data_IF_756313919448
#
_entry.id   IF_756313919448
#
_cell.length_a   1.000
_cell.length_b   1.000
_cell.length_c   1.000
_cell.angle_alpha   90.00
_cell.angle_beta   90.00
_cell.angle_gamma   90.00
#
_symmetry.space_group_name_H-M   'P 1'
#
loop_
_entity.id
_entity.type
_entity.pdbx_description
1 polymer ?
#
# COMPACT_ATOMS: atom_id res chain seq x y z
N UNK A 1 4.52 0.73 31.23
CA UNK A 1 5.68 1.39 30.90
C UNK A 1 7.03 0.84 31.75
N UNK A 2 7.91 0.16 30.51
CA UNK A 2 9.00 -0.87 30.91
C UNK A 2 10.23 0.44 30.78
N UNK A 3 10.90 0.38 32.26
CA UNK A 3 12.24 1.07 32.14
C UNK A 3 13.37 -0.15 32.32
N UNK A 4 14.42 -0.05 31.74
CA UNK A 4 16.11 -0.69 31.22
C UNK A 4 16.80 -0.28 32.58
N UNK A 5 17.11 -1.55 33.42
CA UNK A 5 17.93 -1.22 34.47
C UNK A 5 18.94 -0.50 34.55
N UNK A 6 20.18 -0.87 33.38
CA UNK A 6 21.92 -0.09 32.97
C UNK A 6 21.61 1.20 32.44
N UNK A 7 20.20 1.89 31.83
CA UNK A 7 20.50 2.48 31.08
C UNK A 7 19.10 4.25 31.42
N UNK A 8 18.21 3.16 32.37
CA UNK A 8 16.85 4.01 32.86
C UNK A 8 16.31 4.53 31.84
N UNK A 9 16.24 3.99 30.68
CA UNK A 9 15.83 4.84 29.04
C UNK A 9 14.28 4.17 29.46
N UNK A 10 13.44 4.35 29.15
CA UNK A 10 11.57 4.21 29.68
C UNK A 10 11.39 4.01 27.74
N UNK A 11 10.42 2.80 27.97
CA UNK A 11 9.79 2.24 26.83
C UNK A 11 8.86 1.74 26.64
N UNK A 12 7.93 1.44 25.88
CA UNK A 12 6.30 0.98 25.89
C UNK A 12 6.19 -0.52 25.21
N UNK A 13 5.92 -1.43 25.55
CA UNK A 13 5.88 -2.39 24.56
C UNK A 13 5.66 -2.09 23.04
N UNK A 14 5.07 -0.89 22.65
CA UNK A 14 4.30 -0.78 21.78
C UNK A 14 5.25 0.01 20.75
N UNK A 15 6.78 0.44 21.26
CA UNK A 15 7.61 1.32 20.63
C UNK A 15 8.02 0.59 19.54
N UNK A 16 8.68 0.90 18.59
CA UNK A 16 9.41 0.18 17.37
C UNK A 16 8.10 -0.48 16.62
N UNK A 17 6.77 -0.39 16.87
CA UNK A 17 5.66 -1.47 16.19
C UNK A 17 4.65 -0.11 15.20
N UNK A 18 3.65 -0.80 14.92
CA UNK A 18 2.56 0.06 13.99
C UNK A 18 1.69 0.65 15.21
N UNK A 19 1.90 0.21 16.27
CA UNK A 19 0.71 0.55 17.42
C UNK A 19 1.84 1.71 18.06
N UNK A 20 2.68 2.13 17.88
CA UNK A 20 3.14 3.23 18.96
C UNK A 20 2.88 4.28 19.16
N UNK A 21 2.73 4.67 19.81
CA UNK A 21 1.95 6.25 20.22
C UNK A 21 0.31 6.30 20.05
N UNK A 22 -0.19 5.34 20.20
CA UNK A 22 -1.66 4.83 19.57
C UNK A 22 -2.43 5.29 21.29
N UNK A 23 -3.59 5.94 21.18
CA UNK A 23 -4.27 5.79 22.11
C UNK A 23 -5.84 4.98 22.14
N UNK A 24 -5.74 4.63 20.37
CA UNK A 24 -6.64 3.69 20.38
C UNK A 24 -6.37 1.86 21.55
N UNK A 25 -7.39 1.00 21.54
CA UNK A 25 -6.97 -0.02 21.96
C UNK A 25 -6.70 -0.47 21.09
N UNK A 26 -5.85 -1.77 21.41
CA UNK A 26 -5.30 -2.41 20.34
C UNK A 26 -6.26 -3.66 19.56
N UNK A 27 -7.03 -4.04 20.19
CA UNK A 27 -8.64 -4.94 19.49
C UNK A 27 -9.06 -3.94 18.61
N UNK A 28 -9.12 -3.07 18.71
CA UNK A 28 -9.59 -2.09 17.46
C UNK A 28 -8.43 -2.12 15.87
N UNK A 29 -7.84 -2.03 16.62
CA UNK A 29 -6.15 -2.43 15.35
C UNK A 29 -6.01 -3.38 14.74
N UNK A 30 -6.45 -4.52 15.33
CA UNK A 30 -6.25 -5.89 15.01
C UNK A 30 -7.61 -6.07 14.06
N UNK A 31 -8.71 -5.49 14.38
CA UNK A 31 -9.85 -5.84 13.79
C UNK A 31 -9.89 -5.27 12.30
N UNK A 32 -9.24 -3.91 12.40
CA UNK A 32 -8.71 -3.14 11.38
C UNK A 32 -7.98 -3.86 10.06
N UNK A 33 -7.16 -4.40 11.02
CA UNK A 33 -5.96 -5.38 9.73
C UNK A 33 -6.83 -6.62 9.84
N UNK A 34 -7.47 -7.14 10.17
CA UNK A 34 -8.34 -8.33 9.79
C UNK A 34 -9.47 -7.71 8.89
N UNK A 35 -9.60 -6.84 8.81
CA UNK A 35 -10.74 -6.50 7.69
C UNK A 35 -10.13 -5.83 6.22
N UNK A 36 -8.86 -5.56 6.37
CA UNK A 36 -7.78 -4.85 5.21
C UNK A 36 -7.40 -5.72 5.09
N UNK A 37 -7.02 -7.08 5.23
CA UNK A 37 -6.67 -8.41 4.80
C UNK A 37 -7.25 -9.21 4.27
N UNK A 38 -8.33 -9.23 4.91
CA UNK A 38 -10.03 -10.55 4.17
C UNK A 38 -10.23 -10.19 2.73
N UNK A 39 -10.55 -8.51 2.66
CA UNK A 39 -10.63 -7.66 1.44
C UNK A 39 -9.58 -8.16 -0.08
N UNK A 40 -10.25 -8.48 -1.24
CA UNK A 40 -9.44 -8.38 -2.31
C UNK A 40 -9.19 -6.94 -2.85
N UNK A 41 -9.87 -5.94 -2.48
CA UNK A 41 -9.78 -4.99 -2.66
C UNK A 41 -9.64 -3.56 -2.07
N UNK A 42 -8.96 -2.72 -1.87
CA UNK A 42 -8.97 -1.21 -1.11
C UNK A 42 -10.38 -1.07 -0.50
N UNK A 43 -10.31 -1.57 1.11
CA UNK A 43 -11.52 -1.08 1.75
C UNK A 43 -11.79 0.08 2.15
N UNK A 44 -13.05 0.93 1.23
CA UNK A 44 -12.67 2.35 2.31
C UNK A 44 -13.04 2.96 3.42
N UNK A 45 -12.59 3.92 3.51
CA UNK A 45 -12.38 4.54 5.42
C UNK A 45 -14.04 4.39 5.91
N UNK A 46 -14.53 4.87 5.11
CA UNK A 46 -16.07 5.15 5.50
C UNK A 46 -16.76 3.63 6.14
N UNK A 47 -16.47 2.69 5.48
CA UNK A 47 -16.84 1.31 5.38
C UNK A 47 -15.73 0.84 6.93
N UNK A 48 -14.55 0.81 7.21
CA UNK A 48 -13.47 0.74 8.10
C UNK A 48 -14.47 1.44 9.49
N UNK A 49 -15.24 2.97 9.33
CA UNK A 49 -15.59 3.86 10.35
C UNK A 49 -17.15 2.80 10.95
N UNK A 50 -17.60 2.30 9.72
CA UNK A 50 -18.67 1.38 10.18
C UNK A 50 -18.52 0.17 11.34
N UNK A 51 -17.20 -0.45 10.71
CA UNK A 51 -17.09 -1.62 11.27
C UNK A 51 -16.22 -1.91 12.72
N UNK A 52 -15.15 -0.22 12.77
CA UNK A 52 -14.58 -0.21 13.69
C UNK A 52 -15.33 0.69 15.07
N UNK A 53 -16.56 1.52 14.90
CA UNK A 53 -17.56 2.41 15.73
C UNK A 53 -16.32 3.61 15.99
N UNK A 54 -15.80 4.15 15.09
CA UNK A 54 -14.65 5.25 15.50
C UNK A 54 -15.21 6.07 14.56
N UNK A 55 -14.45 7.84 14.78
CA UNK A 55 -14.87 8.73 13.73
C UNK A 55 -13.94 8.33 12.31
N UNK A 56 -14.54 9.10 11.69
CA UNK A 56 -14.18 9.06 10.26
C UNK A 56 -12.39 9.63 9.55
N UNK A 57 -12.20 10.09 10.67
CA UNK A 57 -10.49 10.73 10.74
C UNK A 57 -9.85 10.06 11.11
N UNK A 58 -10.33 9.02 12.59
CA UNK A 58 -9.29 8.17 13.25
C UNK A 58 -9.40 6.88 11.74
N UNK A 59 -10.38 6.55 11.55
CA UNK A 59 -10.66 5.20 10.93
C UNK A 59 -9.48 5.54 9.28
N UNK A 60 -9.88 6.69 8.39
CA UNK A 60 -8.68 7.04 7.79
C UNK A 60 -6.87 7.13 8.15
N UNK A 61 -6.99 7.70 9.48
CA UNK A 61 -5.26 7.55 10.24
C UNK A 61 -5.08 5.96 10.20
N UNK A 62 -5.56 5.21 10.41
CA UNK A 62 -5.40 3.67 10.54
C UNK A 62 -5.06 3.16 9.69
N UNK A 63 -6.14 3.28 8.59
CA UNK A 63 -5.93 2.71 7.20
C UNK A 63 -5.05 3.19 6.44
N UNK A 64 -4.23 4.13 6.44
CA UNK A 64 -3.04 5.02 5.70
C UNK A 64 -1.91 4.49 6.51
N UNK A 65 -1.83 4.15 8.21
CA UNK A 65 -0.82 3.30 8.67
C UNK A 65 -0.65 2.41 8.25
N UNK A 66 -1.84 1.62 8.14
CA UNK A 66 -1.72 -0.12 7.86
C UNK A 66 -1.40 -0.13 6.17
N UNK A 67 -1.78 0.67 4.99
CA UNK A 67 -1.45 0.66 3.72
C UNK A 67 0.49 1.09 3.74
N UNK A 68 0.62 1.85 4.29
CA UNK A 68 1.60 2.41 4.61
C UNK A 68 2.88 1.12 4.37
N UNK A 69 2.66 0.40 5.90
CA UNK A 69 3.39 -0.62 6.55
C UNK A 69 3.17 -1.85 5.56
N UNK A 70 2.63 -1.73 4.89
CA UNK A 70 2.25 -3.13 3.84
C UNK A 70 2.73 -2.37 2.63
N UNK A 71 3.07 -1.35 1.99
CA UNK A 71 3.70 -0.97 1.18
C UNK A 71 5.31 -0.51 1.39
N UNK A 72 5.94 -0.08 2.60
CA UNK A 72 7.34 -0.41 3.30
C UNK A 72 7.56 -2.02 3.41
N UNK A 73 7.01 -2.75 3.75
CA UNK A 73 7.06 -4.13 3.55
C UNK A 73 7.39 -4.55 1.81
N UNK A 74 6.45 -4.48 1.30
CA UNK A 74 6.84 -5.09 -0.24
C UNK A 74 7.16 -4.26 -1.28
N UNK A 75 7.87 -2.74 -1.19
CA UNK A 75 8.63 -2.35 -1.68
C UNK A 75 10.13 -2.95 -2.36
N UNK A 76 10.53 -4.11 -1.79
CA UNK A 76 11.76 -4.56 -1.94
C UNK A 76 11.78 -5.90 -2.62
N UNK A 77 10.29 -6.08 -2.57
CA UNK A 77 9.60 -7.70 -3.29
C UNK A 77 9.67 -7.54 -4.90
N UNK A 78 10.32 -7.52 -5.83
CA UNK A 78 10.38 -7.99 -6.94
C UNK A 78 9.66 -10.19 -7.32
N UNK A 79 8.27 -9.32 -7.68
CA UNK A 79 7.66 -10.55 -8.67
C UNK A 79 8.57 -11.34 -9.60
N UNK A 80 8.51 -12.13 -9.74
CA UNK A 80 9.42 -13.35 -10.62
C UNK A 80 8.44 -14.30 -11.49
N UNK A 81 8.84 -14.94 -12.36
CA UNK A 81 8.02 -15.75 -13.03
C UNK A 81 7.06 -14.80 -14.26
N UNK A 82 6.05 -15.64 -14.60
CA UNK A 82 4.35 -15.21 -15.04
C UNK A 82 3.75 -14.38 -14.47
N UNK A 83 3.74 -12.86 -14.41
CA UNK A 83 2.87 -12.21 -13.47
C UNK A 83 1.76 -11.55 -14.61
N UNK A 84 0.26 -12.50 -14.30
CA UNK A 84 -1.10 -11.67 -14.53
C UNK A 84 -1.17 -10.59 -14.18
N UNK A 85 -1.32 -9.31 -14.45
CA UNK A 85 -1.99 -8.44 -13.90
C UNK A 85 -3.51 -8.38 -14.13
N UNK A 86 -4.69 -8.34 -13.39
CA UNK A 86 -6.18 -8.15 -13.58
C UNK A 86 -6.75 -7.12 -14.21
N UNK A 87 -6.54 -5.95 -13.64
CA UNK A 87 -6.53 -4.40 -14.02
C UNK A 87 -5.17 -3.41 -14.43
N UNK A 88 -4.95 -3.57 -15.61
CA UNK A 88 -4.00 -2.61 -15.70
C UNK A 88 -4.49 -1.08 -16.74
N UNK A 89 -4.91 0.07 -15.90
CA UNK A 89 -5.04 1.45 -16.87
C UNK A 89 -3.66 1.66 -17.21
N UNK A 90 -3.18 1.74 -18.29
CA UNK A 90 -2.45 2.44 -18.75
C UNK A 90 -2.87 3.33 -19.19
N UNK A 91 -2.80 5.05 -18.58
CA UNK A 91 -2.95 6.41 -19.18
C UNK A 91 -2.17 6.54 -20.80
N UNK A 92 -2.57 7.00 -21.78
CA UNK A 92 -2.29 7.26 -22.44
C UNK A 92 -1.13 8.64 -22.28
N UNK A 93 0.41 8.70 -22.70
CA UNK A 93 0.73 9.76 -22.35
C UNK A 93 0.05 11.15 -23.16
N UNK A 94 -0.65 12.11 -22.94
CA UNK A 94 -1.09 13.27 -23.68
C UNK A 94 -0.37 14.21 -23.27
N UNK A 95 0.95 14.15 -24.06
CA UNK A 95 1.24 15.69 -25.01
C UNK A 95 0.16 16.23 -25.67
N UNK A 96 -0.16 17.32 -24.86
CA UNK A 96 -1.21 18.55 -24.82
C UNK A 96 -2.29 18.19 -26.16
N UNK A 97 -3.76 18.29 -25.97
CA UNK A 97 -4.68 18.73 -26.46
C UNK A 97 -5.85 18.87 -25.84
N UNK A 98 -6.40 20.16 -25.22
CA UNK A 98 -7.47 20.51 -24.94
C UNK A 98 -8.93 20.24 -25.27
N UNK A 99 -9.74 19.74 -23.99
CA UNK A 99 -11.35 19.78 -24.29
C UNK A 99 -11.98 18.63 -24.96
N UNK A 100 -12.95 18.38 -23.81
CA UNK A 100 -14.38 17.65 -23.87
C UNK A 100 -14.48 16.87 -24.99
N UNK A 101 -14.93 15.42 -24.40
CA UNK A 101 -16.18 14.67 -25.15
C UNK A 101 -15.39 13.76 -25.65
N UNK A 102 -15.24 12.68 -25.14
CA UNK A 102 -14.50 11.21 -25.72
C UNK A 102 -15.17 9.77 -25.16
N UNK A 103 -15.90 8.75 -25.88
CA UNK A 103 -16.17 7.58 -25.20
C UNK A 103 -15.33 6.72 -24.83
N UNK A 104 -16.07 5.92 -23.96
CA UNK A 104 -14.96 4.85 -23.61
C UNK A 104 -14.71 3.90 -24.36
N UNK A 105 -13.16 3.97 -24.52
CA UNK A 105 -12.44 3.31 -25.53
C UNK A 105 -11.53 2.92 -24.61
N UNK A 106 -12.08 1.21 -24.84
CA UNK A 106 -11.06 0.41 -23.75
C UNK A 106 -10.16 -0.04 -24.39
N UNK A 107 -8.89 0.74 -23.67
CA UNK A 107 -7.25 0.23 -24.70
C UNK A 107 -7.20 -1.66 -24.50
N UNK A 108 -6.98 -1.65 -25.56
CA UNK A 108 -6.53 -3.43 -25.84
C UNK A 108 -5.01 -2.99 -25.37
N UNK A 109 -4.44 -3.80 -25.13
CA UNK A 109 -3.25 -3.78 -24.72
C UNK A 109 -2.43 -4.55 -25.45
N UNK A 110 -1.55 -4.05 -26.87
CA UNK A 110 -1.28 -4.48 -27.63
C UNK A 110 0.65 -5.75 -26.99
N UNK A 111 0.38 -6.47 -27.19
CA UNK A 111 1.66 -6.94 -26.63
C UNK A 111 2.57 -6.96 -28.07
N UNK A 112 3.98 -5.74 -27.14
CA UNK A 112 4.79 -5.51 -27.62
C UNK A 112 5.79 -6.16 -26.99
N UNK A 113 6.80 -7.07 -27.78
CA UNK A 113 8.16 -7.62 -27.62
C UNK A 113 9.25 -6.84 -26.56
N UNK A 114 9.45 -7.59 -25.01
CA UNK A 114 10.46 -6.99 -24.24
C UNK A 114 11.68 -7.53 -25.19
N UNK A 115 12.20 -6.77 -26.32
CA UNK A 115 13.33 -7.27 -26.76
C UNK A 115 13.87 -5.91 -27.47
N UNK A 116 14.53 -5.46 -26.39
CA UNK A 116 15.10 -3.92 -27.16
C UNK A 116 15.81 -3.25 -26.00
N UNK A 117 17.12 -3.57 -25.77
CA UNK A 117 18.12 -2.83 -24.95
C UNK A 117 18.70 -4.00 -23.86
N UNK A 118 18.21 -4.94 -24.61
CA UNK A 118 20.28 -6.12 -24.50
C UNK A 118 21.27 -5.25 -24.73
N UNK A 119 21.64 -4.53 -24.37
CA UNK A 119 23.14 -3.85 -24.82
C UNK A 119 23.35 -2.84 -23.52
N UNK A 120 24.57 -3.75 -22.43
CA UNK A 120 25.22 -3.14 -21.52
C UNK A 120 25.73 -4.88 -20.71
N UNK A 121 26.22 -5.43 -21.60
CA UNK A 121 27.10 -6.32 -21.63
C UNK A 121 28.58 -6.00 -21.83
N UNK A 122 29.26 -5.45 -21.03
CA UNK A 122 30.89 -5.41 -21.83
C UNK A 122 31.37 -4.47 -20.71
N UNK A 123 31.55 -5.11 -19.75
CA UNK A 123 32.90 -4.61 -18.82
C UNK A 123 33.04 -5.83 -17.34
N UNK A 124 34.20 -6.17 -17.50
CA UNK A 124 34.46 -6.84 -15.40
C UNK A 124 34.01 -8.43 -15.00
N UNK A 125 34.97 -9.35 -15.78
CA UNK A 125 35.16 -10.29 -15.26
C UNK A 125 35.02 -11.69 -15.72
#
# INVERSE_FOLDING_TARGET
MWQCSACRHQTTLLSGTLFEATKLPLRTWFLALYLLTQSKTNVAALELMRHLGVCYRTAWRIKHKLMQAMTEREAGRQLGGLVQIDDAYLGGASATAANRGAARRTSALSSSPWNSLRRAIHCMR
#
